data_IF_837047477595
#
_entry.id   IF_837047477595
#
_cell.length_a   1.000
_cell.length_b   1.000
_cell.length_c   1.000
_cell.angle_alpha   90.00
_cell.angle_beta   90.00
_cell.angle_gamma   90.00
#
_symmetry.space_group_name_H-M   'P 1'
#
loop_
_entity.id
_entity.type
_entity.pdbx_description
1 polymer ?
#
# COMPACT_ATOMS: atom_id res chain seq x y z
N UNK A 1 -30.13 -26.79 27.04
CA UNK A 1 -28.67 -27.84 26.02
C UNK A 1 -29.32 -27.08 24.33
N UNK A 2 -30.58 -27.47 23.80
CA UNK A 2 -30.77 -27.35 22.60
C UNK A 2 -30.75 -25.93 21.54
N UNK A 3 -31.17 -24.74 22.55
CA UNK A 3 -30.68 -23.67 22.24
C UNK A 3 -29.34 -23.10 22.62
N UNK A 4 -28.18 -23.57 23.22
CA UNK A 4 -26.92 -23.57 23.27
C UNK A 4 -26.36 -24.01 22.13
N UNK A 5 -26.57 -25.34 21.76
CA UNK A 5 -26.07 -26.12 20.72
C UNK A 5 -26.24 -24.55 19.13
N UNK A 6 -27.78 -24.46 19.07
CA UNK A 6 -28.45 -23.45 17.97
C UNK A 6 -27.21 -22.20 18.10
N UNK A 7 -27.33 -22.06 19.17
CA UNK A 7 -26.19 -20.34 19.01
C UNK A 7 -25.01 -20.70 18.99
N UNK A 8 -24.40 -21.97 19.44
CA UNK A 8 -22.94 -22.24 18.43
C UNK A 8 -22.70 -22.27 17.55
N UNK A 9 -23.81 -22.77 17.08
CA UNK A 9 -24.05 -23.07 15.14
C UNK A 9 -23.71 -21.81 14.44
N UNK A 10 -24.67 -21.12 15.04
CA UNK A 10 -24.99 -19.48 14.51
C UNK A 10 -23.80 -19.20 14.84
N UNK A 11 -22.68 -18.82 16.01
CA UNK A 11 -21.19 -18.18 15.72
C UNK A 11 -20.41 -18.82 14.56
N UNK A 12 -20.58 -20.62 14.27
CA UNK A 12 -19.84 -20.73 13.39
C UNK A 12 -20.36 -20.74 12.40
N UNK A 13 -21.55 -20.70 11.84
CA UNK A 13 -22.32 -20.05 10.57
C UNK A 13 -21.89 -18.46 10.04
N UNK A 14 -22.21 -17.94 11.17
CA UNK A 14 -21.09 -16.23 10.74
C UNK A 14 -19.91 -16.43 10.41
N UNK A 15 -19.10 -16.87 11.18
CA UNK A 15 -17.21 -16.98 11.13
C UNK A 15 -17.51 -17.72 9.23
N UNK A 16 -17.49 -18.69 8.82
CA UNK A 16 -18.26 -19.19 7.54
C UNK A 16 -18.75 -18.68 6.39
N UNK A 17 -19.68 -18.27 6.77
CA UNK A 17 -20.25 -17.51 5.58
C UNK A 17 -20.42 -16.03 5.77
N UNK A 18 -19.76 -15.15 6.97
CA UNK A 18 -19.73 -13.93 6.97
C UNK A 18 -20.58 -12.62 6.81
N UNK A 19 -21.91 -13.65 7.42
CA UNK A 19 -22.92 -13.12 7.28
C UNK A 19 -23.23 -12.13 8.53
N UNK A 20 -22.36 -11.35 8.82
CA UNK A 20 -22.38 -10.97 10.59
C UNK A 20 -23.64 -10.31 11.05
N UNK A 21 -24.36 -9.41 10.14
CA UNK A 21 -25.45 -8.91 10.92
C UNK A 21 -26.66 -9.83 10.91
N UNK A 22 -26.98 -10.57 9.91
CA UNK A 22 -27.46 -11.80 9.67
C UNK A 22 -27.81 -12.68 11.24
N UNK A 23 -26.61 -13.07 11.43
CA UNK A 23 -26.03 -14.37 12.32
C UNK A 23 -26.25 -13.08 13.72
N UNK A 24 -25.97 -11.81 14.00
CA UNK A 24 -26.57 -11.41 14.93
C UNK A 24 -27.79 -10.97 15.47
N UNK A 25 -28.58 -11.21 14.16
CA UNK A 25 -30.22 -11.33 14.42
C UNK A 25 -30.64 -12.42 15.07
N UNK A 26 -30.23 -13.44 14.24
CA UNK A 26 -30.86 -15.00 14.39
C UNK A 26 -30.07 -15.11 15.78
N UNK A 27 -28.90 -14.66 16.07
CA UNK A 27 -28.68 -15.15 17.90
C UNK A 27 -29.38 -14.12 19.14
N UNK A 28 -30.56 -12.82 18.50
CA UNK A 28 -30.91 -12.20 19.23
C UNK A 28 -29.81 -10.82 19.80
N UNK A 29 -28.68 -11.03 19.07
CA UNK A 29 -27.67 -10.39 19.78
C UNK A 29 -26.84 -9.07 19.17
N UNK A 30 -28.38 -8.90 18.51
CA UNK A 30 -28.08 -7.14 18.14
C UNK A 30 -28.14 -6.06 19.46
N UNK A 31 -28.94 -6.12 20.22
CA UNK A 31 -28.97 -5.04 21.21
C UNK A 31 -28.18 -5.72 22.59
N UNK A 32 -27.66 -6.72 22.29
CA UNK A 32 -26.44 -7.05 24.15
C UNK A 32 -26.04 -8.31 23.70
N UNK A 33 -25.61 -9.05 24.98
CA UNK A 33 -24.97 -9.98 24.41
C UNK A 33 -25.88 -11.06 25.12
N UNK A 34 -25.92 -12.69 24.76
CA UNK A 34 -26.84 -13.86 24.94
C UNK A 34 -26.17 -14.45 26.36
N UNK A 35 -27.23 -14.62 27.54
CA UNK A 35 -26.69 -14.92 28.82
C UNK A 35 -26.24 -16.60 28.22
N UNK A 36 -26.63 -17.18 27.53
CA UNK A 36 -26.39 -18.47 27.29
C UNK A 36 -24.85 -18.62 26.96
N UNK A 37 -24.07 -17.48 26.27
CA UNK A 37 -22.97 -17.36 25.65
C UNK A 37 -21.46 -17.13 26.82
N UNK A 38 -22.78 -16.11 28.16
CA UNK A 38 -21.79 -15.64 29.04
C UNK A 38 -20.93 -16.24 30.12
N UNK A 39 -20.70 -17.92 29.88
CA UNK A 39 -20.25 -19.03 30.65
C UNK A 39 -19.08 -19.77 29.73
N UNK A 40 -18.43 -18.70 28.79
CA UNK A 40 -17.80 -19.46 27.93
C UNK A 40 -16.46 -18.05 27.44
N UNK A 41 -15.08 -17.80 27.82
CA UNK A 41 -14.39 -17.00 27.40
C UNK A 41 -14.14 -16.97 25.69
N UNK A 42 -14.34 -18.67 25.45
CA UNK A 42 -14.16 -18.74 23.71
C UNK A 42 -15.40 -18.51 23.20
N UNK A 43 -16.32 -18.43 23.58
CA UNK A 43 -17.67 -17.87 22.80
C UNK A 43 -17.70 -16.76 22.98
N UNK A 44 -17.56 -15.84 24.08
CA UNK A 44 -17.86 -14.25 24.11
C UNK A 44 -16.78 -13.60 23.10
N UNK A 45 -15.34 -14.87 23.11
CA UNK A 45 -14.63 -13.74 22.36
C UNK A 45 -15.01 -13.89 20.69
N UNK A 46 -15.48 -14.92 20.15
CA UNK A 46 -16.14 -15.58 18.70
C UNK A 46 -17.34 -14.87 18.70
N UNK A 47 -17.79 -13.93 19.76
CA UNK A 47 -19.16 -13.10 19.62
C UNK A 47 -18.50 -11.53 19.54
N UNK A 48 -17.28 -11.29 20.31
CA UNK A 48 -16.93 -9.72 20.08
C UNK A 48 -15.98 -9.80 18.94
N UNK A 49 -15.72 -10.87 17.90
CA UNK A 49 -14.95 -10.76 16.42
C UNK A 49 -16.21 -10.63 15.57
N UNK A 50 -17.01 -11.35 15.44
CA UNK A 50 -18.69 -10.95 15.16
C UNK A 50 -19.01 -9.53 15.32
N UNK A 51 -19.28 -8.79 16.39
CA UNK A 51 -19.50 -7.16 16.79
C UNK A 51 -18.45 -6.93 15.90
N UNK A 52 -16.97 -6.69 15.91
CA UNK A 52 -16.36 -6.02 15.40
C UNK A 52 -16.23 -5.95 13.71
N UNK A 53 -16.71 -7.30 12.86
CA UNK A 53 -16.88 -7.21 11.86
C UNK A 53 -18.05 -6.74 11.25
N UNK A 54 -19.21 -6.48 12.34
CA UNK A 54 -20.58 -6.45 11.47
C UNK A 54 -20.39 -4.73 11.97
N UNK A 55 -19.44 -4.25 12.55
CA UNK A 55 -19.18 -2.80 12.92
C UNK A 55 -18.76 -2.25 11.55
N UNK A 56 -17.62 -3.18 10.91
CA UNK A 56 -17.27 -2.28 10.36
C UNK A 56 -17.73 -2.65 8.63
N UNK A 57 -18.69 -3.35 8.38
CA UNK A 57 -19.29 -3.63 7.41
C UNK A 57 -20.97 -2.91 7.25
N UNK A 58 -21.63 -2.17 8.28
CA UNK A 58 -22.92 -2.21 9.09
C UNK A 58 -22.91 -0.90 9.17
N UNK A 59 -23.71 -0.17 9.48
CA UNK A 59 -24.42 1.31 9.79
C UNK A 59 -23.73 1.37 10.86
N UNK A 60 -24.19 0.55 12.04
CA UNK A 60 -24.14 0.65 13.58
C UNK A 60 -22.90 0.26 14.23
N UNK A 61 -21.71 1.24 13.61
CA UNK A 61 -20.07 1.36 14.09
C UNK A 61 -20.05 1.11 15.76
N UNK A 62 -20.64 2.33 16.39
CA UNK A 62 -20.01 2.93 17.16
C UNK A 62 -21.03 1.39 18.34
N UNK A 63 -22.49 0.90 18.43
CA UNK A 63 -22.79 0.11 18.71
C UNK A 63 -22.36 -1.22 18.99
N UNK A 64 -21.81 -1.67 18.01
CA UNK A 64 -20.99 -2.90 17.56
C UNK A 64 -19.94 -3.16 18.33
N UNK A 65 -19.02 -2.23 18.26
CA UNK A 65 -17.80 -1.44 19.16
C UNK A 65 -17.88 -1.97 20.22
N UNK A 66 -19.06 -1.11 20.73
CA UNK A 66 -18.96 -0.77 22.60
C UNK A 66 -19.37 -2.74 22.89
N UNK A 67 -20.39 -2.94 22.02
CA UNK A 67 -20.77 -4.67 22.37
C UNK A 67 -19.50 -5.53 22.80
N UNK A 68 -18.59 -5.69 21.39
CA UNK A 68 -17.49 -6.17 21.29
C UNK A 68 -16.46 -6.06 22.84
N UNK A 69 -16.45 -4.41 23.06
CA UNK A 69 -15.67 -4.31 24.44
C UNK A 69 -16.45 -4.81 25.61
N UNK A 70 -17.73 -5.27 25.76
CA UNK A 70 -18.37 -5.64 26.99
C UNK A 70 -18.29 -7.22 26.33
N UNK A 71 -18.49 -7.99 25.43
CA UNK A 71 -18.27 -9.40 25.45
C UNK A 71 -16.65 -9.51 25.85
N UNK A 72 -15.40 -9.46 25.78
CA UNK A 72 -14.71 -8.65 25.80
C UNK A 72 -13.89 -8.79 27.27
N UNK A 73 -15.36 -7.78 27.75
CA UNK A 73 -14.66 -7.85 29.10
C UNK A 73 -15.74 -9.06 30.08
N UNK A 74 -16.41 -9.47 29.77
CA UNK A 74 -17.04 -10.25 30.39
C UNK A 74 -16.32 -12.01 30.33
N UNK A 75 -15.68 -11.65 28.78
CA UNK A 75 -14.60 -12.92 28.71
C UNK A 75 -13.40 -13.11 29.92
N UNK A 76 -12.82 -11.49 30.05
CA UNK A 76 -11.93 -11.76 30.92
C UNK A 76 -12.13 -11.91 32.54
N UNK A 77 -13.61 -11.31 32.37
CA UNK A 77 -14.03 -11.83 34.41
C UNK A 77 -14.16 -13.47 34.20
N UNK A 78 -15.15 -14.06 33.08
CA UNK A 78 -14.84 -14.86 33.28
C UNK A 78 -13.72 -16.27 33.66
N UNK A 79 -12.50 -15.58 32.46
CA UNK A 79 -11.06 -16.11 32.43
C UNK A 79 -10.18 -16.35 33.82
N UNK A 80 -11.42 -15.20 34.99
CA UNK A 80 -10.49 -14.93 36.31
C UNK A 80 -9.39 -13.79 36.29
N UNK A 81 -9.65 -12.79 35.66
CA UNK A 81 -8.83 -11.55 34.85
C UNK A 81 -7.40 -12.22 34.96
N UNK A 82 -7.23 -13.54 33.77
CA UNK A 82 -6.18 -13.25 33.72
C UNK A 82 -5.73 -13.48 32.03
N UNK A 83 -5.38 -11.76 31.80
CA UNK A 83 -4.87 -11.23 30.75
C UNK A 83 -4.05 -12.20 29.67
N UNK A 84 -3.76 -13.71 30.39
CA UNK A 84 -2.59 -14.50 29.76
C UNK A 84 -3.46 -15.48 28.96
N UNK A 85 -4.62 -15.43 28.96
CA UNK A 85 -5.47 -15.94 28.34
C UNK A 85 -5.46 -15.87 26.52
N UNK A 86 -4.84 -16.89 25.79
CA UNK A 86 -4.33 -16.71 24.71
C UNK A 86 -5.48 -15.95 23.76
N UNK A 87 -7.04 -16.62 24.16
CA UNK A 87 -7.86 -16.26 23.46
C UNK A 87 -8.50 -15.08 23.48
N UNK A 88 -8.40 -14.51 24.64
CA UNK A 88 -8.85 -13.14 24.61
C UNK A 88 -7.60 -11.93 24.42
N UNK A 89 -6.42 -12.66 24.32
CA UNK A 89 -5.76 -11.49 23.76
C UNK A 89 -5.96 -11.55 22.37
N UNK A 90 -5.97 -12.60 21.75
CA UNK A 90 -5.81 -12.64 20.12
C UNK A 90 -7.06 -11.66 20.06
N UNK A 91 -8.15 -11.88 20.67
CA UNK A 91 -9.55 -11.01 20.21
C UNK A 91 -9.32 -9.33 20.37
N UNK A 92 -8.99 -8.95 21.29
CA UNK A 92 -8.63 -7.87 21.61
C UNK A 92 -8.01 -6.88 20.63
N UNK A 93 -6.07 -8.05 20.25
CA UNK A 93 -5.43 -7.84 19.05
C UNK A 93 -5.98 -7.58 17.75
N UNK A 94 -6.80 -8.46 18.37
CA UNK A 94 -8.34 -8.52 16.33
C UNK A 94 -8.92 -7.02 16.18
N UNK A 95 -9.60 -6.90 17.31
CA UNK A 95 -10.49 -5.69 17.13
C UNK A 95 -9.28 -4.36 17.82
N UNK A 96 -8.62 -4.04 17.99
CA UNK A 96 -7.68 -3.09 17.54
C UNK A 96 -6.97 -2.98 16.35
N UNK A 97 -6.81 -4.11 15.80
CA UNK A 97 -6.28 -4.22 14.36
C UNK A 97 -7.11 -3.56 13.30
N UNK A 98 -8.15 -4.31 13.46
CA UNK A 98 -9.28 -3.88 12.71
C UNK A 98 -9.77 -2.21 12.67
N UNK A 99 -9.69 -2.37 13.73
CA UNK A 99 -10.24 -0.60 14.40
C UNK A 99 -9.28 0.19 13.46
N UNK A 100 -8.09 0.05 13.66
CA UNK A 100 -6.91 0.87 12.76
C UNK A 100 -7.35 1.08 11.41
N UNK A 101 -7.51 -0.19 10.81
CA UNK A 101 -7.54 -0.61 9.09
C UNK A 101 -8.68 0.37 8.93
N UNK A 102 -9.87 0.34 9.87
CA UNK A 102 -11.04 1.63 8.96
C UNK A 102 -10.68 2.59 9.90
N UNK A 103 -9.38 3.28 10.86
CA UNK A 103 -9.26 4.45 10.36
C UNK A 103 -8.90 5.27 9.37
N UNK A 104 -9.34 5.59 8.69
CA UNK A 104 -9.31 6.03 7.23
C UNK A 104 -9.82 8.03 7.02
N UNK A 105 -9.89 8.67 6.21
CA UNK A 105 -9.99 10.11 6.49
C UNK A 105 -11.26 10.26 5.57
N UNK A 106 -12.09 9.39 5.49
CA UNK A 106 -13.52 8.96 5.26
C UNK A 106 -14.00 8.27 6.20
N UNK A 107 -13.52 7.78 7.14
CA UNK A 107 -14.52 7.38 8.19
C UNK A 107 -15.53 8.17 8.59
N UNK A 108 -16.64 7.75 8.95
CA UNK A 108 -18.14 8.09 9.59
C UNK A 108 -17.50 8.98 10.15
N UNK A 109 -17.18 10.57 10.27
CA UNK A 109 -17.18 11.76 10.90
C UNK A 109 -18.09 11.98 11.91
N UNK A 110 -19.41 11.25 12.03
CA UNK A 110 -19.94 11.25 12.95
C UNK A 110 -20.12 10.94 14.39
N UNK A 111 -19.28 10.17 14.47
CA UNK A 111 -18.96 9.61 16.02
C UNK A 111 -17.71 9.22 16.90
N UNK A 112 -17.05 10.62 16.80
CA UNK A 112 -16.32 11.19 17.51
C UNK A 112 -15.71 11.39 18.98
N UNK A 113 -16.83 11.01 19.93
CA UNK A 113 -16.13 11.55 21.53
C UNK A 113 -15.23 10.15 22.33
N UNK A 114 -14.81 8.94 22.18
CA UNK A 114 -14.36 8.14 22.77
C UNK A 114 -13.13 7.18 21.67
N UNK A 115 -12.96 7.35 20.62
CA UNK A 115 -11.85 6.72 19.85
C UNK A 115 -10.82 6.52 20.45
N UNK A 116 -9.79 5.78 20.26
CA UNK A 116 -8.39 6.20 20.83
C UNK A 116 -7.71 6.36 19.59
N UNK A 117 -7.08 7.37 19.44
CA UNK A 117 -5.68 7.80 18.60
C UNK A 117 -5.52 6.50 17.49
N UNK A 118 -5.04 7.33 16.16
CA UNK A 118 -4.95 6.39 15.46
C UNK A 118 -3.64 5.56 15.88
N UNK A 119 -2.51 6.53 16.65
CA UNK A 119 -0.89 5.87 17.01
C UNK A 119 -1.15 4.99 18.00
N UNK A 120 -2.32 5.19 18.83
CA UNK A 120 -2.66 4.51 20.30
C UNK A 120 -3.40 3.17 19.98
N UNK A 121 -4.19 3.68 18.50
CA UNK A 121 -4.31 1.57 18.02
C UNK A 121 -3.54 0.92 17.99
N UNK A 122 -2.26 1.68 16.86
CA UNK A 122 -1.15 0.86 16.61
C UNK A 122 -0.24 0.13 17.32
N UNK A 123 -0.33 1.19 18.33
CA UNK A 123 0.67 0.81 20.05
C UNK A 123 0.17 -0.50 20.40
N UNK A 124 -1.34 -0.27 20.82
CA UNK A 124 -1.73 -1.26 21.26
C UNK A 124 -1.91 -2.57 20.46
N UNK A 125 -2.14 -2.52 19.47
CA UNK A 125 -2.44 -3.84 18.48
C UNK A 125 -0.84 -4.79 18.62
N UNK A 126 0.09 -3.62 18.10
CA UNK A 126 1.71 -4.15 18.63
C UNK A 126 1.82 -4.56 19.70
N UNK A 127 1.45 -4.10 21.03
CA UNK A 127 1.94 -5.12 22.23
C UNK A 127 1.24 -5.74 22.20
N UNK A 128 -0.03 -6.23 21.54
CA UNK A 128 -0.54 -7.66 22.32
C UNK A 128 -0.46 -8.93 21.01
N UNK A 129 0.06 -8.33 19.96
CA UNK A 129 0.81 -9.28 18.81
C UNK A 129 1.69 -9.46 19.46
N UNK A 130 2.92 -9.22 19.53
CA UNK A 130 4.47 -9.43 20.39
C UNK A 130 3.90 -10.14 21.72
N UNK A 131 3.14 -9.81 22.42
CA UNK A 131 2.74 -11.13 23.33
C UNK A 131 1.98 -12.28 22.68
N UNK A 132 1.37 -12.30 21.99
CA UNK A 132 0.81 -13.69 21.30
C UNK A 132 2.07 -14.30 20.52
N UNK A 133 3.55 -13.73 20.03
CA UNK A 133 4.22 -14.03 19.75
C UNK A 133 5.36 -14.47 20.16
N UNK A 134 5.25 -14.58 21.57
CA UNK A 134 5.84 -15.52 22.64
C UNK A 134 5.61 -16.35 23.72
N UNK A 135 3.96 -16.11 22.81
CA UNK A 135 2.74 -17.35 23.43
C UNK A 135 2.42 -18.31 22.25
N UNK A 136 0.90 -19.13 22.35
CA UNK A 136 0.82 -19.87 20.93
C UNK A 136 0.17 -18.75 19.74
N UNK A 137 0.88 -18.66 19.25
CA UNK A 137 0.71 -17.84 18.05
C UNK A 137 -0.20 -18.74 16.68
N UNK A 138 -1.02 -18.38 16.14
CA UNK A 138 -1.27 -19.00 14.43
C UNK A 138 -0.67 -18.36 13.60
N UNK A 139 -1.22 -18.69 12.44
CA UNK A 139 -0.44 -18.13 10.83
C UNK A 139 -1.28 -16.85 11.22
N UNK A 140 -2.77 -16.74 10.93
CA UNK A 140 -3.66 -15.77 10.94
C UNK A 140 -3.09 -14.28 11.83
N UNK A 141 -2.28 -14.91 13.10
CA UNK A 141 -2.52 -13.82 14.23
C UNK A 141 -0.90 -12.73 13.71
N UNK A 142 -0.31 -13.81 12.98
CA UNK A 142 1.43 -13.55 12.53
C UNK A 142 0.89 -12.80 11.03
N UNK A 143 -0.17 -13.32 10.07
CA UNK A 143 -0.09 -12.51 9.43
C UNK A 143 -0.79 -10.79 9.42
N UNK A 144 -2.18 -10.99 10.42
CA UNK A 144 -2.44 -9.43 11.31
C UNK A 144 -0.90 -8.80 11.75
N UNK A 145 -0.66 -9.15 12.12
CA UNK A 145 0.95 -9.01 12.97
C UNK A 145 1.78 -8.46 12.12
N UNK A 146 2.17 -8.79 11.20
CA UNK A 146 2.74 -8.44 9.72
C UNK A 146 2.03 -7.21 9.28
N UNK A 147 0.52 -7.13 8.81
CA UNK A 147 -0.09 -6.46 8.48
C UNK A 147 -0.14 -4.87 8.98
N UNK A 148 -0.32 -5.16 10.52
CA UNK A 148 -0.29 -3.81 11.17
C UNK A 148 1.14 -3.02 10.96
N UNK A 149 2.27 -3.71 11.34
CA UNK A 149 3.88 -3.28 10.94
C UNK A 149 3.62 -2.92 9.39
N UNK A 150 3.23 -3.59 8.45
CA UNK A 150 3.26 -2.99 7.20
C UNK A 150 2.28 -1.73 6.82
N UNK A 151 1.32 -1.46 7.58
CA UNK A 151 0.18 -0.48 7.56
C UNK A 151 0.52 0.96 7.98
N UNK A 152 1.09 0.75 9.23
CA UNK A 152 1.33 1.81 10.19
C UNK A 152 2.85 2.23 9.53
N UNK A 153 3.83 1.45 9.44
CA UNK A 153 4.98 2.57 8.10
C UNK A 153 4.67 2.60 7.06
N UNK A 154 3.89 2.52 6.21
CA UNK A 154 3.28 3.06 4.95
C UNK A 154 2.21 4.62 5.01
N UNK A 155 2.16 4.20 6.28
CA UNK A 155 0.90 6.08 7.00
C UNK A 155 1.41 6.66 6.84
N UNK A 156 1.20 7.96 6.13
CA UNK A 156 2.08 9.06 6.09
C UNK A 156 1.21 10.14 6.91
N UNK A 157 0.57 10.34 7.54
CA UNK A 157 -0.55 10.71 8.56
C UNK A 157 0.29 10.13 10.13
N UNK A 158 1.27 8.75 10.78
CA UNK A 158 1.56 8.81 11.66
C UNK A 158 2.75 9.86 11.76
N UNK A 159 2.87 10.16 13.13
CA UNK A 159 4.28 10.72 13.13
C UNK A 159 5.31 9.67 13.53
N UNK A 160 5.81 9.01 12.79
CA UNK A 160 6.10 8.01 12.97
C UNK A 160 7.59 8.41 12.21
N UNK A 161 9.00 8.33 13.12
CA UNK A 161 10.38 8.70 11.99
C UNK A 161 10.82 7.41 11.41
N UNK A 162 11.87 8.46 10.44
CA UNK A 162 11.87 7.10 9.18
C UNK A 162 12.81 5.77 9.62
N UNK A 163 13.51 5.88 10.84
CA UNK A 163 13.92 4.72 11.37
C UNK A 163 13.15 3.59 11.85
N UNK A 164 11.99 4.55 12.70
CA UNK A 164 11.14 2.80 13.04
C UNK A 164 10.23 2.66 12.05
N UNK A 165 9.69 3.16 11.47
CA UNK A 165 9.27 2.47 9.80
C UNK A 165 9.80 1.62 9.16
N UNK A 166 10.78 1.91 8.88
CA UNK A 166 12.23 0.83 8.26
C UNK A 166 12.04 -0.39 9.21
N UNK A 167 12.19 -0.37 10.36
CA UNK A 167 12.11 -1.62 11.21
C UNK A 167 10.78 -1.93 11.07
N UNK A 168 10.10 -1.51 11.45
CA UNK A 168 8.37 -2.05 11.03
C UNK A 168 8.45 -2.85 9.12
N UNK A 169 8.83 -2.49 8.73
CA UNK A 169 8.51 -2.86 7.10
C UNK A 169 9.78 -4.09 7.31
N UNK A 170 11.06 -4.05 8.10
CA UNK A 170 11.71 -5.19 8.01
C UNK A 170 11.20 -6.27 8.44
N UNK A 171 10.47 -5.77 10.02
CA UNK A 171 9.95 -6.74 10.60
C UNK A 171 8.60 -7.87 9.83
N UNK A 172 7.49 -6.64 9.69
CA UNK A 172 6.56 -7.34 8.72
C UNK A 172 7.66 -8.30 8.00
N UNK A 173 8.52 -8.03 6.35
CA UNK A 173 8.90 -8.49 5.76
C UNK A 173 9.13 -9.91 5.91
N UNK A 174 9.88 -10.11 7.14
CA UNK A 174 10.18 -11.67 8.32
C UNK A 174 9.40 -12.47 8.50
N UNK A 175 7.80 -11.68 9.07
CA UNK A 175 6.68 -12.56 9.31
C UNK A 175 6.32 -12.82 7.92
N UNK A 176 6.18 -12.12 6.79
CA UNK A 176 5.06 -12.98 5.72
C UNK A 176 6.03 -13.75 5.10
N UNK A 177 7.17 -13.51 5.41
CA UNK A 177 8.51 -14.60 4.71
C UNK A 177 8.11 -15.72 5.69
N UNK A 178 7.77 -16.40 7.05
CA UNK A 178 7.96 -16.94 7.76
C UNK A 178 6.35 -17.75 7.00
N UNK A 179 5.47 -17.22 7.19
CA UNK A 179 4.22 -17.47 6.57
C UNK A 179 4.11 -18.26 5.65
N UNK A 180 4.92 -17.51 4.84
CA UNK A 180 5.36 -18.25 3.30
C UNK A 180 6.49 -19.49 3.17
N UNK A 181 7.06 -19.76 4.57
CA UNK A 181 7.76 -21.25 3.87
C UNK A 181 7.11 -22.24 5.18
N UNK A 182 6.24 -21.91 6.17
CA UNK A 182 5.99 -22.93 6.45
C UNK A 182 4.10 -23.99 6.19
N UNK A 183 4.39 -23.34 4.89
CA UNK A 183 2.98 -23.48 3.80
C UNK A 183 3.63 -24.54 2.85
N UNK A 184 4.84 -24.81 2.41
CA UNK A 184 5.34 -25.68 1.34
C UNK A 184 5.09 -27.62 1.29
N UNK A 185 4.82 -28.00 2.46
CA UNK A 185 4.39 -29.53 2.34
C UNK A 185 3.14 -30.13 3.05
N UNK A 186 2.27 -29.74 2.15
CA UNK A 186 1.20 -30.36 1.58
C UNK A 186 -0.39 -29.92 0.88
N UNK A 187 -1.20 -30.88 0.61
CA UNK A 187 -2.84 -29.68 0.34
C UNK A 187 -3.05 -29.41 1.41
N UNK A 188 -2.88 -27.85 1.39
CA UNK A 188 -3.57 -26.84 2.12
C UNK A 188 -4.56 -26.51 2.31
N UNK A 189 -5.53 -26.45 3.18
CA UNK A 189 -6.83 -25.99 3.35
C UNK A 189 -7.30 -24.73 2.63
N UNK A 190 -8.38 -23.95 2.24
CA UNK A 190 -8.66 -22.96 1.15
C UNK A 190 -8.38 -21.61 2.26
N UNK A 191 -8.33 -21.72 3.65
CA UNK A 191 -8.06 -20.57 4.53
C UNK A 191 -7.15 -20.49 4.77
N UNK A 192 -5.79 -21.84 4.51
CA UNK A 192 -5.02 -21.62 4.53
C UNK A 192 -3.78 -21.02 3.22
N UNK A 193 -4.69 -21.56 2.16
CA UNK A 193 -4.46 -20.84 0.86
C UNK A 193 -4.47 -19.44 0.88
N UNK A 194 -5.73 -19.04 1.29
CA UNK A 194 -6.18 -17.27 1.26
C UNK A 194 -4.93 -16.68 1.76
N UNK A 195 -4.68 -17.30 3.15
CA UNK A 195 -3.71 -16.44 3.97
C UNK A 195 -2.48 -16.38 3.22
N UNK A 196 -1.57 -17.59 2.66
CA UNK A 196 -0.75 -17.84 2.00
C UNK A 196 -0.52 -16.65 0.77
N UNK A 197 -1.60 -16.58 -0.15
CA UNK A 197 -1.66 -15.50 -1.13
C UNK A 197 -1.52 -14.02 -0.51
N UNK A 198 -2.34 -13.87 0.36
CA UNK A 198 -2.42 -12.25 0.99
C UNK A 198 -1.19 -12.11 1.52
N UNK A 199 -0.29 -12.97 2.32
CA UNK A 199 0.88 -12.75 2.70
C UNK A 199 1.95 -12.77 1.61
N UNK A 200 2.09 -13.46 0.42
CA UNK A 200 2.85 -13.01 -0.70
C UNK A 200 2.62 -11.73 -1.24
N UNK A 201 1.14 -11.31 -1.53
CA UNK A 201 0.95 -9.78 -1.85
C UNK A 201 1.81 -8.94 -1.01
N UNK A 202 1.62 -8.68 0.52
CA UNK A 202 2.03 -7.67 1.20
C UNK A 202 3.52 -7.86 1.50
N UNK A 203 3.91 -8.57 1.46
CA UNK A 203 5.10 -9.64 1.54
C UNK A 203 6.14 -8.60 0.41
N UNK A 204 5.72 -8.93 -1.07
CA UNK A 204 6.08 -8.21 -2.15
C UNK A 204 5.84 -6.47 -2.19
N UNK A 205 4.68 -5.88 -1.49
CA UNK A 205 4.66 -4.75 -0.81
C UNK A 205 5.50 -3.67 -0.22
N UNK A 206 5.40 -4.60 1.22
CA UNK A 206 7.00 -4.48 2.42
C UNK A 206 8.07 -4.59 1.53
N UNK A 207 8.35 -5.82 0.89
CA UNK A 207 9.98 -5.88 0.17
C UNK A 207 10.18 -4.29 -0.80
N UNK A 208 9.28 -4.28 -1.77
CA UNK A 208 9.05 -2.84 -2.79
C UNK A 208 9.51 -1.58 -1.63
N UNK A 209 8.69 -1.25 -0.86
CA UNK A 209 8.61 -0.08 -0.17
C UNK A 209 10.02 0.04 0.31
N UNK A 210 10.71 -1.51 1.07
CA UNK A 210 12.58 -1.37 1.22
C UNK A 210 13.36 -1.17 0.18
N UNK A 211 13.12 -1.88 -0.80
CA UNK A 211 14.11 -1.48 -2.38
C UNK A 211 13.74 -0.06 -2.60
N UNK A 212 12.83 0.31 -2.54
CA UNK A 212 12.38 1.79 -3.25
C UNK A 212 13.22 3.11 -1.78
N UNK A 213 14.12 3.16 -2.31
CA UNK A 213 15.32 4.35 -1.03
C UNK A 213 15.51 4.95 -1.70
N UNK A 214 14.76 5.49 -2.75
CA UNK A 214 15.21 7.19 -3.48
C UNK A 214 14.38 8.08 -2.65
N UNK A 215 15.27 9.34 -2.13
CA UNK A 215 14.17 10.38 -1.73
C UNK A 215 13.53 11.13 -3.00
N UNK A 216 12.65 11.99 -2.28
CA UNK A 216 11.82 12.61 -2.97
C UNK A 216 13.11 13.44 -4.25
N UNK A 217 13.61 13.96 -4.04
CA UNK A 217 14.79 14.27 -4.56
C UNK A 217 15.27 13.61 -5.57
N UNK A 218 16.15 12.33 -5.40
CA UNK A 218 16.52 11.43 -6.05
C UNK A 218 15.33 10.85 -7.00
N UNK A 219 14.08 10.20 -6.42
CA UNK A 219 13.08 10.03 -7.73
C UNK A 219 13.29 11.05 -8.94
N UNK A 220 12.65 12.79 -8.28
CA UNK A 220 12.56 13.56 -9.57
C UNK A 220 13.94 14.11 -10.19
N UNK A 221 15.07 14.00 -9.55
CA UNK A 221 16.04 13.51 -10.90
C UNK A 221 16.31 12.63 -11.63
N UNK A 222 16.15 11.25 -11.24
CA UNK A 222 15.97 10.44 -11.88
C UNK A 222 15.05 10.20 -13.15
N UNK A 223 13.99 10.82 -12.78
CA UNK A 223 12.71 11.30 -13.43
C UNK A 223 12.96 12.46 -14.69
N UNK A 224 13.69 13.49 -14.15
CA UNK A 224 13.86 14.41 -14.90
C UNK A 224 15.39 14.72 -16.22
N UNK A 225 16.14 13.64 -15.27
CA UNK A 225 17.88 13.48 -16.05
C UNK A 225 18.04 12.33 -15.96
N UNK A 226 17.52 11.13 -15.54
CA UNK A 226 18.27 9.87 -15.58
C UNK A 226 19.12 9.83 -14.52
N UNK A 227 19.35 10.83 -13.71
CA UNK A 227 20.84 10.52 -12.96
C UNK A 227 20.56 9.47 -12.00
N UNK A 228 21.04 8.69 -11.92
CA UNK A 228 21.08 7.51 -10.73
C UNK A 228 22.39 7.54 -9.36
N UNK A 229 22.57 7.37 -8.36
CA UNK A 229 23.60 7.46 -6.99
C UNK A 229 23.75 6.02 -7.41
N UNK A 230 25.53 5.86 -7.34
CA UNK A 230 26.30 4.23 -7.07
C UNK A 230 25.58 3.78 -6.06
N UNK A 231 25.32 2.87 -5.96
CA UNK A 231 24.90 1.76 -4.95
C UNK A 231 25.50 1.47 -4.37
N UNK A 232 26.07 1.17 -3.10
CA UNK A 232 26.80 0.45 -2.54
C UNK A 232 25.96 -0.72 -1.93
N UNK A 233 25.05 -0.56 -2.12
CA UNK A 233 24.32 -1.96 -1.59
C UNK A 233 23.49 -2.93 -2.73
N UNK A 234 23.78 -2.08 -4.45
CA UNK A 234 23.39 -3.42 -5.49
C UNK A 234 23.35 -4.71 -5.18
N UNK A 235 24.08 -5.19 -4.43
CA UNK A 235 23.95 -6.78 -4.77
C UNK A 235 23.06 -6.94 -3.68
N UNK A 236 22.92 -6.53 -2.00
CA UNK A 236 21.98 -6.93 -1.81
C UNK A 236 20.62 -6.31 -1.92
N UNK A 237 20.53 -5.63 -3.22
CA UNK A 237 19.14 -5.02 -3.36
C UNK A 237 18.83 -6.11 -4.42
N UNK A 238 19.74 -6.31 -5.63
CA UNK A 238 19.68 -7.50 -6.51
C UNK A 238 19.39 -8.87 -5.98
N UNK A 239 19.52 -9.44 -4.75
CA UNK A 239 18.96 -10.54 -3.90
C UNK A 239 17.92 -10.43 -3.81
N UNK A 240 17.47 -9.62 -2.85
CA UNK A 240 16.23 -8.57 -2.79
C UNK A 240 15.30 -8.94 -3.68
N UNK A 241 15.02 -7.86 -5.25
CA UNK A 241 14.85 -7.83 -6.04
C UNK A 241 14.13 -9.24 -6.52
N UNK A 242 15.14 -10.16 -6.78
CA UNK A 242 14.75 -11.53 -6.80
C UNK A 242 14.02 -12.28 -6.27
N UNK A 243 14.14 -12.52 -4.58
CA UNK A 243 13.27 -12.71 -4.21
C UNK A 243 12.11 -12.32 -4.47
N UNK A 244 11.78 -10.79 -4.12
CA UNK A 244 10.66 -10.56 -4.60
C UNK A 244 9.98 -10.95 -6.12
N UNK A 245 10.38 -10.93 -6.77
CA UNK A 245 10.04 -11.01 -8.56
C UNK A 245 9.89 -12.52 -8.68
N UNK A 246 10.44 -13.19 -7.69
CA UNK A 246 9.62 -14.97 -7.68
C UNK A 246 8.70 -15.24 -6.22
N UNK A 247 8.38 -14.39 -5.78
CA UNK A 247 7.36 -15.04 -5.20
C UNK A 247 5.76 -13.40 -5.72
N UNK A 248 5.83 -12.92 -6.62
CA UNK A 248 5.20 -12.06 -7.16
C UNK A 248 4.87 -13.07 -8.51
N UNK A 249 5.55 -13.37 -9.18
CA UNK A 249 5.67 -14.35 -10.28
C UNK A 249 4.97 -15.99 -9.92
N UNK A 250 5.15 -16.25 -8.86
CA UNK A 250 4.35 -17.47 -7.81
C UNK A 250 2.80 -16.49 -7.75
N UNK A 251 2.64 -16.16 -7.00
CA UNK A 251 1.57 -15.23 -6.97
C UNK A 251 0.73 -14.90 -7.93
N UNK A 252 0.95 -14.62 -9.14
CA UNK A 252 0.73 -14.42 -10.29
C UNK A 252 -0.07 -15.71 -11.07
N UNK A 253 0.46 -16.79 -10.68
CA UNK A 253 0.12 -18.07 -11.41
C UNK A 253 -0.80 -18.50 -10.85
N UNK A 254 -0.75 -18.46 -8.90
CA UNK A 254 -1.81 -19.02 -8.47
C UNK A 254 -3.10 -18.29 -8.65
N UNK A 255 -2.97 -16.93 -9.03
CA UNK A 255 -4.22 -16.31 -8.94
C UNK A 255 -4.74 -16.45 -10.90
N UNK A 256 -3.54 -17.43 -11.40
CA UNK A 256 -4.30 -17.45 -12.67
C UNK A 256 -4.16 -16.17 -13.88
N UNK A 257 -3.19 -15.61 -13.17
CA UNK A 257 -2.64 -13.87 -14.03
C UNK A 257 -1.32 -14.16 -14.86
N UNK A 258 -0.97 -15.60 -14.81
CA UNK A 258 0.64 -15.68 -15.74
C UNK A 258 0.03 -15.20 -17.00
N UNK A 259 1.08 -15.49 -18.05
CA UNK A 259 0.99 -14.94 -19.31
C UNK A 259 0.31 -13.56 -19.52
N UNK A 260 0.00 -13.50 -20.98
CA UNK A 260 -0.93 -12.33 -21.61
C UNK A 260 -1.92 -12.32 -21.48
N UNK A 261 -2.87 -10.82 -20.52
CA UNK A 261 -3.87 -10.88 -20.64
C UNK A 261 -4.78 -11.05 -21.16
N UNK A 262 -6.09 -12.53 -21.59
CA UNK A 262 -6.65 -12.91 -22.61
C UNK A 262 -8.08 -12.63 -22.49
N UNK A 263 -8.10 -11.94 -21.02
CA UNK A 263 -9.63 -11.83 -20.42
C UNK A 263 -9.67 -10.78 -19.61
N UNK A 264 -9.64 -9.40 -20.27
CA UNK A 264 -9.93 -8.11 -19.13
C UNK A 264 -11.11 -7.72 -18.78
N UNK A 265 -12.41 -8.75 -19.39
CA UNK A 265 -13.76 -8.33 -18.86
C UNK A 265 -14.05 -9.28 -17.73
N UNK A 266 -13.28 -10.81 -18.19
CA UNK A 266 -13.56 -11.52 -17.17
C UNK A 266 -13.25 -10.91 -15.95
N UNK A 267 -11.67 -10.93 -15.47
CA UNK A 267 -11.27 -10.15 -14.65
C UNK A 267 -11.55 -8.74 -14.18
N UNK A 268 -12.48 -7.69 -15.18
CA UNK A 268 -13.09 -6.67 -14.36
C UNK A 268 -14.04 -7.69 -13.50
N UNK A 269 -15.13 -8.42 -13.99
CA UNK A 269 -16.15 -8.87 -13.55
C UNK A 269 -15.99 -9.25 -12.19
N UNK A 270 -14.61 -9.87 -12.09
CA UNK A 270 -14.43 -10.45 -10.20
C UNK A 270 -15.01 -9.69 -9.28
N UNK A 271 -15.10 -9.91 -8.19
CA UNK A 271 -15.56 -9.52 -7.21
C UNK A 271 -14.41 -9.04 -6.34
N UNK A 272 -14.38 -7.60 -6.24
CA UNK A 272 -13.44 -7.07 -5.03
C UNK A 272 -13.58 -7.54 -3.77
N UNK A 273 -14.28 -8.35 -3.05
CA UNK A 273 -14.29 -8.70 -1.99
C UNK A 273 -13.16 -10.12 -2.00
N UNK A 274 -12.51 -10.47 -3.43
CA UNK A 274 -11.21 -11.20 -4.19
C UNK A 274 -9.78 -10.42 -3.37
N UNK A 275 -9.47 -10.56 -2.55
CA UNK A 275 -8.32 -9.91 -2.08
C UNK A 275 -7.09 -10.71 -2.05
N UNK A 276 -5.91 -10.53 -2.68
CA UNK A 276 -5.32 -9.70 -3.68
C UNK A 276 -6.32 -9.31 -4.79
N UNK A 277 -7.16 -8.18 -5.14
CA UNK A 277 -7.57 -7.78 -6.76
C UNK A 277 -6.97 -8.24 -7.84
N UNK A 278 -7.25 -8.76 -8.96
CA UNK A 278 -6.31 -8.89 -10.15
C UNK A 278 -5.21 -7.64 -10.78
N UNK A 279 -5.88 -6.38 -10.68
CA UNK A 279 -5.16 -4.48 -10.99
C UNK A 279 -4.56 -4.72 -9.58
N UNK A 280 -4.25 -5.27 -8.32
CA UNK A 280 -3.46 -4.73 -7.28
C UNK A 280 -2.07 -5.47 -7.51
N UNK A 281 -2.33 -6.85 -8.26
CA UNK A 281 -1.06 -7.53 -8.31
C UNK A 281 -0.81 -7.04 -9.92
N UNK A 282 -1.05 -6.77 -10.41
CA UNK A 282 -0.37 -6.51 -11.97
C UNK A 282 0.16 -4.68 -11.53
N UNK A 283 -0.84 -3.99 -11.07
CA UNK A 283 0.04 -2.51 -10.53
C UNK A 283 1.31 -2.85 -9.47
N UNK A 284 1.14 -3.97 -8.87
CA UNK A 284 2.55 -4.15 -7.76
C UNK A 284 3.54 -5.02 -8.71
N UNK A 285 3.66 -5.82 -9.87
CA UNK A 285 4.14 -6.03 -11.14
C UNK A 285 5.11 -4.87 -11.53
N UNK A 286 4.52 -3.93 -12.23
CA UNK A 286 4.46 -2.82 -12.67
C UNK A 286 5.47 -2.03 -11.79
N UNK A 287 5.44 -1.89 -10.35
CA UNK A 287 6.13 -1.15 -9.46
C UNK A 287 7.29 -2.11 -8.98
N UNK A 288 7.07 -3.20 -9.54
CA UNK A 288 8.44 -4.24 -9.26
C UNK A 288 9.73 -3.96 -10.17
N UNK A 289 9.14 -4.17 -11.93
CA UNK A 289 9.88 -3.65 -12.75
C UNK A 289 10.26 -2.32 -12.92
N UNK A 290 9.30 -1.26 -12.49
CA UNK A 290 9.65 0.12 -12.64
C UNK A 290 10.82 0.24 -11.69
N UNK A 291 10.67 0.06 -10.66
CA UNK A 291 12.13 -0.26 -9.49
C UNK A 291 12.75 -0.98 -10.39
N UNK A 292 13.16 -2.13 -11.09
CA UNK A 292 14.14 -2.95 -11.53
C UNK A 292 14.87 -1.74 -12.40
N UNK A 293 14.04 -1.20 -13.27
CA UNK A 293 14.71 -0.34 -14.25
C UNK A 293 15.58 1.12 -13.63
N UNK A 294 14.83 1.93 -12.71
CA UNK A 294 15.13 2.91 -11.95
C UNK A 294 16.60 2.35 -11.11
N UNK A 295 16.72 1.02 -10.28
CA UNK A 295 17.84 0.96 -9.70
C UNK A 295 18.58 -0.22 -10.42
N UNK A 296 18.75 -0.57 -12.07
CA UNK A 296 19.29 -0.94 -12.19
C UNK A 296 19.73 -2.28 -12.11
N UNK A 297 18.30 -3.13 -11.83
CA UNK A 297 18.39 -4.18 -11.17
C UNK A 297 18.15 -5.54 -12.23
N UNK A 298 18.15 -5.08 -13.43
CA UNK A 298 17.92 -6.02 -14.03
C UNK A 298 18.43 -6.13 -15.62
N UNK A 299 18.84 -7.07 -15.57
CA UNK A 299 19.98 -7.61 -16.81
C UNK A 299 19.91 -6.58 -18.06
N UNK A 300 18.78 -6.16 -18.69
CA UNK A 300 18.02 -5.38 -19.39
C UNK A 300 17.18 -4.26 -19.35
N UNK A 301 17.57 -3.03 -19.05
CA UNK A 301 16.88 -2.38 -17.99
C UNK A 301 15.44 -2.05 -19.07
N UNK A 302 15.68 -2.07 -20.47
CA UNK A 302 14.29 -1.48 -21.53
C UNK A 302 13.55 -2.66 -21.44
N UNK A 303 13.54 -3.94 -21.45
CA UNK A 303 12.52 -4.93 -20.62
C UNK A 303 12.29 -5.08 -19.50
N UNK A 304 12.74 -4.27 -18.55
CA UNK A 304 11.81 -4.15 -17.43
C UNK A 304 10.91 -2.78 -17.26
N UNK A 305 11.80 -1.73 -18.34
CA UNK A 305 10.82 -0.42 -18.28
C UNK A 305 9.61 -1.06 -19.22
N UNK A 306 9.69 -1.57 -20.17
CA UNK A 306 8.64 -1.87 -20.95
C UNK A 306 7.34 -3.31 -20.20
N UNK A 307 8.30 -3.95 -19.49
CA UNK A 307 7.19 -4.70 -18.56
C UNK A 307 6.78 -4.46 -18.06
N UNK A 308 7.11 -3.20 -16.99
CA UNK A 308 6.55 -2.26 -16.40
C UNK A 308 5.20 -1.60 -17.22
N UNK A 309 6.02 -0.94 -18.25
CA UNK A 309 4.15 -0.37 -19.22
C UNK A 309 3.41 -1.08 -19.38
N UNK A 310 3.62 -2.30 -19.79
CA UNK A 310 2.61 -3.54 -20.18
C UNK A 310 1.89 -3.91 -18.89
N UNK A 311 2.39 -3.85 -17.47
CA UNK A 311 1.71 -4.35 -16.27
C UNK A 311 0.40 -3.10 -15.27
N UNK A 312 1.20 -2.00 -15.95
CA UNK A 312 0.01 -0.97 -15.63
C UNK A 312 -0.85 -0.74 -16.29
N UNK A 313 -0.44 -1.06 -17.85
CA UNK A 313 -1.55 -1.13 -18.84
C UNK A 313 -3.06 -1.99 -18.19
N UNK A 314 -2.37 -3.63 -18.45
CA UNK A 314 -3.59 -4.13 -17.80
C UNK A 314 -4.06 -3.86 -16.46
N UNK A 315 -3.42 -3.64 -15.21
CA UNK A 315 -4.17 -2.77 -14.18
C UNK A 315 -5.36 -1.77 -14.34
N UNK A 316 -4.50 -0.69 -15.66
CA UNK A 316 -5.76 0.36 -16.02
C UNK A 316 -6.71 -0.10 -16.90
N UNK A 317 -6.69 -1.10 -17.99
CA UNK A 317 -7.79 -1.94 -18.66
C UNK A 317 -8.77 -2.38 -17.76
N UNK A 318 -8.20 -3.35 -16.85
CA UNK A 318 -9.43 -3.77 -15.97
C UNK A 318 -10.12 -2.75 -14.91
N UNK A 319 -9.55 -1.33 -14.28
CA UNK A 319 -10.46 -0.45 -13.79
C UNK A 319 -11.18 0.16 -14.84
N UNK A 320 -10.89 0.96 -15.89
CA UNK A 320 -11.46 1.01 -17.41
C UNK A 320 -12.49 0.28 -17.56
N UNK A 321 -12.15 -0.68 -17.62
CA UNK A 321 -13.49 -1.91 -18.19
C UNK A 321 -14.53 -2.09 -16.87
N UNK A 322 -13.99 -2.17 -15.64
CA UNK A 322 -15.06 -2.15 -14.59
C UNK A 322 -16.04 -0.51 -14.47
N UNK A 323 -15.59 0.88 -14.77
CA UNK A 323 -15.71 1.83 -15.32
C UNK A 323 -17.09 1.56 -16.16
N UNK A 324 -16.93 1.08 -17.12
CA UNK A 324 -17.68 0.98 -18.45
C UNK A 324 -18.82 0.08 -18.05
N UNK A 325 -18.72 -1.27 -16.89
CA UNK A 325 -19.69 -1.80 -16.72
C UNK A 325 -20.33 -1.41 -15.08
N UNK A 326 -19.83 0.49 -14.87
CA UNK A 326 -20.68 0.77 -13.84
C UNK A 326 -20.64 -0.36 -12.64
N UNK A 327 -18.94 -0.69 -12.85
CA UNK A 327 -18.83 -1.94 -11.21
C UNK A 327 -18.29 -1.00 -10.14
N UNK A 328 -18.10 -1.17 -9.12
CA UNK A 328 -17.48 -0.22 -7.88
C UNK A 328 -16.11 -0.48 -8.39
N UNK A 329 -15.57 0.74 -7.96
CA UNK A 329 -14.14 1.43 -8.08
C UNK A 329 -14.08 2.36 -6.98
N UNK A 330 -12.45 1.70 -6.38
CA UNK A 330 -12.02 2.44 -5.28
C UNK A 330 -10.40 2.63 -5.50
N UNK A 331 -9.89 3.56 -5.58
CA UNK A 331 -8.60 4.02 -5.04
C UNK A 331 -7.58 4.28 -6.43
N UNK A 332 -7.91 4.17 -7.63
CA UNK A 332 -7.80 3.78 -9.09
C UNK A 332 -6.53 4.99 -9.34
N UNK A 333 -6.45 6.29 -9.15
CA UNK A 333 -5.81 7.08 -10.09
C UNK A 333 -4.27 7.29 -9.41
N UNK A 334 -3.94 6.17 -9.11
CA UNK A 334 -2.20 6.08 -8.54
C UNK A 334 -2.25 5.18 -9.69
N UNK A 335 -2.60 4.10 -10.45
CA UNK A 335 -2.04 3.33 -11.42
C UNK A 335 -2.01 3.73 -12.89
N UNK A 336 -3.33 4.82 -12.96
CA UNK A 336 -2.88 5.87 -14.54
C UNK A 336 -2.01 6.45 -14.49
N UNK A 337 -1.44 7.04 -13.25
CA UNK A 337 -0.13 7.95 -12.93
C UNK A 337 0.87 7.65 -12.85
N UNK A 338 0.93 6.39 -12.26
CA UNK A 338 2.32 5.21 -12.34
C UNK A 338 2.52 5.12 -14.53
N UNK A 339 1.30 4.67 -14.91
CA UNK A 339 1.72 4.83 -16.96
C UNK A 339 2.10 6.21 -16.92
N UNK A 340 1.18 7.41 -16.64
CA UNK A 340 1.82 8.71 -16.53
C UNK A 340 3.57 8.70 -16.78
N UNK A 341 3.68 8.21 -15.47
CA UNK A 341 5.26 8.39 -14.70
C UNK A 341 6.39 7.83 -16.01
N UNK A 342 5.51 6.42 -16.29
CA UNK A 342 6.42 5.26 -17.08
C UNK A 342 6.93 5.97 -19.06
N UNK A 343 5.50 6.90 -19.05
CA UNK A 343 6.29 7.76 -20.49
C UNK A 343 7.02 8.93 -20.35
N UNK A 344 7.31 9.65 -19.58
CA UNK A 344 8.17 10.29 -19.30
C UNK A 344 10.43 9.76 -19.20
N UNK A 345 10.14 8.29 -18.80
CA UNK A 345 11.07 7.78 -19.17
C UNK A 345 11.26 7.13 -20.86
N UNK A 346 10.31 6.90 -21.74
CA UNK A 346 10.16 6.61 -23.12
C UNK A 346 10.20 7.40 -23.63
N UNK A 347 9.69 8.72 -23.37
CA UNK A 347 9.38 9.76 -24.44
C UNK A 347 11.21 10.50 -25.13
N UNK A 348 12.22 9.70 -24.32
CA UNK A 348 13.89 10.14 -25.04
C UNK A 348 14.09 9.14 -26.11
N UNK A 349 13.04 9.56 -27.35
CA UNK A 349 13.49 9.42 -28.39
C UNK A 349 12.60 8.38 -29.59
N UNK A 350 11.03 7.72 -29.03
CA UNK A 350 9.73 6.90 -29.53
C UNK A 350 8.65 8.32 -29.99
N UNK A 351 8.34 7.61 -31.64
CA UNK A 351 7.66 8.46 -31.70
C UNK A 351 5.82 8.07 -31.66
N UNK A 352 5.93 6.34 -30.26
CA UNK A 352 4.73 5.90 -30.27
C UNK A 352 3.73 7.08 -29.63
N UNK A 353 2.48 6.90 -30.18
CA UNK A 353 1.42 7.16 -29.50
C UNK A 353 1.22 6.63 -27.73
N UNK A 354 1.36 7.56 -26.73
CA UNK A 354 1.52 6.85 -25.23
C UNK A 354 -0.05 6.15 -25.22
N UNK A 355 0.28 4.76 -24.83
CA UNK A 355 -0.94 4.01 -23.93
C UNK A 355 -1.83 4.72 -23.13
N UNK A 356 -1.56 5.58 -22.58
CA UNK A 356 -2.00 6.95 -21.47
C UNK A 356 -3.13 8.13 -21.73
N UNK A 357 -2.84 8.34 -23.06
CA UNK A 357 -3.79 8.91 -24.30
C UNK A 357 -4.84 8.36 -23.95
N UNK A 358 -5.02 7.20 -24.04
CA UNK A 358 -6.30 6.66 -24.39
C UNK A 358 -7.30 6.98 -23.29
N UNK A 359 -6.86 6.85 -22.30
CA UNK A 359 -7.36 7.31 -21.23
C UNK A 359 -7.17 8.85 -20.43
N UNK A 360 -6.67 9.49 -21.30
CA UNK A 360 -6.85 11.48 -21.11
C UNK A 360 -7.92 12.11 -21.36
N UNK A 361 -8.75 11.06 -22.54
CA UNK A 361 -9.86 11.51 -23.18
C UNK A 361 -11.08 11.26 -22.65
N UNK A 362 -10.94 10.06 -21.63
CA UNK A 362 -12.09 9.01 -21.58
C UNK A 362 -12.10 9.28 -19.69
N UNK A 363 -11.12 9.89 -19.12
CA UNK A 363 -11.09 10.03 -17.29
C UNK A 363 -10.81 11.73 -17.28
N UNK A 364 -11.65 11.77 -16.27
CA UNK A 364 -11.43 13.20 -15.76
C UNK A 364 -9.82 13.12 -14.40
N UNK A 365 -8.59 13.42 -14.51
CA UNK A 365 -7.76 13.56 -13.61
C UNK A 365 -7.79 14.80 -12.51
N UNK A 366 -7.18 14.69 -11.85
CA UNK A 366 -6.82 15.74 -10.79
C UNK A 366 -6.06 16.95 -11.42
N UNK A 367 -6.41 18.14 -11.69
CA UNK A 367 -5.53 19.35 -11.89
C UNK A 367 -3.75 18.89 -11.80
N UNK A 368 -3.83 18.42 -10.30
CA UNK A 368 -2.24 18.32 -9.60
C UNK A 368 -1.25 17.89 -10.64
N UNK A 369 -2.29 16.63 -11.19
CA UNK A 369 -1.40 15.86 -12.48
C UNK A 369 -0.45 16.28 -13.28
N UNK A 370 -2.06 16.76 -13.96
CA UNK A 370 -1.54 17.99 -15.34
C UNK A 370 -0.40 18.92 -15.29
N UNK A 371 -0.72 19.67 -13.82
CA UNK A 371 0.16 20.96 -13.67
C UNK A 371 1.75 20.19 -13.36
N UNK A 372 1.96 18.84 -12.83
CA UNK A 372 3.28 18.49 -12.66
C UNK A 372 3.64 17.53 -14.17
N UNK A 373 2.79 17.39 -15.13
CA UNK A 373 3.29 16.96 -16.46
C UNK A 373 4.03 18.10 -16.78
N UNK A 374 3.79 19.19 -16.73
CA UNK A 374 4.11 20.86 -17.54
C UNK A 374 5.29 20.97 -16.89
N UNK A 375 5.13 21.13 -15.59
CA UNK A 375 6.29 21.95 -15.06
C UNK A 375 7.14 20.58 -15.14
N UNK A 376 7.64 19.28 -15.09
CA UNK A 376 8.40 18.78 -15.78
C UNK A 376 9.18 19.17 -17.22
N UNK A 377 8.33 18.88 -17.99
CA UNK A 377 8.24 18.94 -19.43
C UNK A 377 9.28 20.66 -19.58
N UNK A 378 8.84 21.89 -19.03
CA UNK A 378 9.83 22.97 -18.95
C UNK A 378 10.88 22.83 -18.17
N UNK A 379 10.76 21.84 -17.69
CA UNK A 379 12.60 21.63 -16.84
C UNK A 379 13.10 20.73 -18.32
N UNK A 380 12.55 19.54 -18.17
CA UNK A 380 13.33 19.37 -19.53
C UNK A 380 13.84 19.73 -20.70
N UNK A 381 12.77 20.84 -21.22
CA UNK A 381 12.91 21.82 -22.30
C UNK A 381 13.91 23.13 -22.14
N UNK A 382 14.64 23.36 -20.79
CA UNK A 382 14.81 24.38 -20.73
C UNK A 382 14.82 25.21 -20.00
N UNK A 383 12.96 25.22 -20.15
CA UNK A 383 12.25 26.57 -19.46
C UNK A 383 12.36 26.95 -18.24
N UNK A 384 13.29 26.86 -17.49
CA UNK A 384 13.37 27.02 -15.97
C UNK A 384 12.39 28.34 -15.58
N UNK A 385 12.40 29.07 -15.98
CA UNK A 385 11.55 30.24 -15.54
C UNK A 385 10.29 30.21 -15.58
N UNK A 386 9.88 29.45 -16.85
CA UNK A 386 8.34 29.13 -16.92
C UNK A 386 7.93 27.90 -15.84
N UNK A 387 9.24 26.90 -15.14
CA UNK A 387 8.91 25.94 -14.63
C UNK A 387 8.40 26.80 -13.03
N UNK A 388 9.65 27.53 -12.51
CA UNK A 388 9.13 28.53 -11.19
C UNK A 388 8.73 29.35 -11.24
N UNK A 389 7.89 29.89 -12.39
CA UNK A 389 6.20 30.94 -12.28
C UNK A 389 5.57 29.59 -11.99
N UNK A 390 5.10 28.38 -12.75
CA UNK A 390 4.39 27.67 -12.42
C UNK A 390 3.96 26.96 -11.02
N UNK A 391 5.49 26.45 -10.26
CA UNK A 391 5.42 26.13 -9.22
C UNK A 391 5.25 27.24 -8.13
N UNK A 392 5.81 28.66 -8.14
CA UNK A 392 5.35 30.00 -7.25
C UNK A 392 3.90 30.07 -7.64
N UNK A 393 2.97 29.90 -8.26
CA UNK A 393 1.68 29.87 -8.42
C UNK A 393 0.93 28.57 -7.57
N UNK A 394 1.42 27.64 -7.53
CA UNK A 394 1.14 26.04 -6.42
C UNK A 394 0.97 26.46 -5.45
N UNK A 395 2.18 26.85 -5.02
CA UNK A 395 3.13 27.41 -3.38
C UNK A 395 2.01 28.39 -2.90
N UNK A 396 1.46 29.94 -3.88
CA UNK A 396 1.09 30.12 -3.04
C UNK A 396 -0.69 30.25 -2.94
N UNK A 397 -1.26 29.15 -4.48
CA UNK A 397 -2.41 28.56 -4.12
C UNK A 397 -2.76 27.51 -3.07
N UNK A 398 -1.73 26.92 -2.39
CA UNK A 398 -1.79 26.09 -1.26
C UNK A 398 -2.72 24.74 -1.80
N UNK A 399 -3.08 24.76 -3.05
CA UNK A 399 -3.72 23.51 -3.38
C UNK A 399 -3.15 22.23 -3.53
N UNK A 400 -2.85 21.74 -2.87
CA UNK A 400 -1.92 20.17 -2.77
C UNK A 400 -3.15 19.30 -3.10
N UNK A 401 -2.48 18.39 -3.62
CA UNK A 401 -3.37 16.65 -4.09
C UNK A 401 -2.19 15.52 -3.80
N UNK A 402 -2.76 14.50 -4.25
CA UNK A 402 -1.94 13.44 -4.00
C UNK A 402 -0.26 13.60 -4.83
N UNK A 403 -0.97 13.92 -6.10
CA UNK A 403 0.63 14.19 -7.54
C UNK A 403 1.01 15.58 -7.18
N UNK A 404 0.33 16.54 -6.32
CA UNK A 404 1.04 17.93 -6.59
C UNK A 404 1.34 18.00 -4.74
N UNK A 405 2.60 16.60 -4.43
CA UNK A 405 2.36 17.53 -2.53
C UNK A 405 3.96 18.64 -2.77
N UNK A 406 3.34 19.23 -0.90
CA UNK A 406 4.12 20.34 -0.61
C UNK A 406 5.72 19.60 -0.89
N UNK A 407 5.55 18.53 -0.47
CA UNK A 407 7.06 18.16 -0.35
C UNK A 407 7.74 18.30 -1.73
N UNK A 408 6.55 17.64 -2.76
CA UNK A 408 6.83 17.43 -4.07
C UNK A 408 7.52 18.88 -5.09
N UNK A 409 6.45 19.35 -4.48
CA UNK A 409 6.44 21.35 -5.44
C UNK A 409 7.99 21.90 -4.82
N UNK A 410 8.11 21.62 -3.07
CA UNK A 410 9.17 22.01 -2.82
C UNK A 410 10.94 21.09 -3.39
N UNK A 411 11.34 20.52 -3.70
CA UNK A 411 12.07 19.75 -4.32
C UNK A 411 12.30 20.18 -6.07
N UNK A 412 11.02 20.10 -6.58
CA UNK A 412 11.05 20.71 -7.70
C UNK A 412 11.20 21.79 -7.84
N UNK A 413 11.60 22.88 -6.92
CA UNK A 413 11.64 24.48 -7.09
C UNK A 413 12.86 24.34 -6.48
N UNK A 414 13.65 23.23 -5.97
CA UNK A 414 15.11 23.58 -5.44
C UNK A 414 15.62 23.23 -6.61
N UNK A 415 15.23 21.96 -7.42
CA UNK A 415 16.13 21.71 -8.75
C UNK A 415 15.52 22.98 -9.82
N UNK A 416 14.82 23.62 -9.98
CA UNK A 416 14.43 24.56 -10.88
C UNK A 416 15.61 25.78 -10.50
N UNK A 417 15.94 26.20 -8.84
CA UNK A 417 16.51 27.25 -8.56
C UNK A 417 18.04 26.90 -8.64
N UNK A 418 18.30 25.49 -8.38
CA UNK A 418 19.92 24.66 -9.19
C UNK A 418 19.97 24.83 -10.38
N UNK A 419 19.19 24.75 -11.45
CA UNK A 419 19.52 24.74 -12.55
C UNK A 419 19.37 26.60 -13.51
N UNK A 420 18.44 27.71 -12.60
CA UNK A 420 18.40 29.08 -13.32
C UNK A 420 20.54 29.54 -12.94
N UNK A 421 20.64 28.77 -11.52
CA UNK A 421 21.57 29.78 -10.77
C UNK A 421 22.77 29.29 -11.67
N UNK A 422 23.33 27.28 -11.78
CA UNK A 422 23.91 27.01 -11.89
C UNK A 422 25.00 26.14 -10.52
N UNK A 423 24.52 26.66 -9.69
CA UNK A 423 25.65 26.10 -8.03
C UNK A 423 24.32 25.94 -7.20
N UNK A 424 24.82 25.23 -6.20
CA UNK A 424 24.13 24.28 -4.97
C UNK A 424 23.65 25.46 -3.67
N UNK A 425 24.91 26.37 -3.67
CA UNK A 425 25.01 27.45 -2.31
C UNK A 425 24.11 27.53 -2.00
N UNK A 426 23.00 28.34 -2.50
CA UNK A 426 21.21 28.67 -1.85
C UNK A 426 20.89 27.17 -1.06
N UNK A 427 20.81 25.79 -1.17
CA UNK A 427 20.27 24.81 -0.95
C UNK A 427 21.52 23.82 0.09
N UNK A 428 22.73 25.18 1.28
CA UNK A 428 23.16 24.58 1.94
C UNK A 428 22.45 24.44 3.36
N UNK A 429 22.33 23.62 4.16
CA UNK A 429 21.80 22.68 5.21
C UNK A 429 20.03 22.27 5.03
N UNK A 430 19.58 22.10 3.84
CA UNK A 430 18.32 21.67 3.13
C UNK A 430 18.37 20.11 3.39
N UNK A 431 19.24 19.31 3.00
CA UNK A 431 19.55 18.20 2.52
C UNK A 431 20.30 17.63 3.02
N UNK A 432 20.43 16.14 2.92
CA UNK A 432 21.70 15.34 3.75
C UNK A 432 22.59 15.65 2.70
N UNK A 433 23.80 15.09 3.23
CA UNK A 433 24.80 15.31 2.97
C UNK A 433 25.01 14.22 1.45
N UNK A 434 24.44 12.86 1.25
CA UNK A 434 24.18 12.43 0.53
C UNK A 434 23.43 12.61 -0.38
N UNK A 435 22.40 13.51 -0.34
CA UNK A 435 21.48 13.90 -1.40
C UNK A 435 21.77 15.07 -2.22
N UNK A 436 22.70 15.79 -1.46
CA UNK A 436 23.31 17.15 -2.56
C UNK A 436 24.16 16.89 -4.05
N UNK A 437 24.50 15.48 -3.68
CA UNK A 437 25.50 14.64 -5.02
C UNK A 437 24.20 14.62 -6.05
N UNK A 438 22.91 14.49 -5.58
CA UNK A 438 22.18 14.37 -7.03
C UNK A 438 22.16 15.41 -7.53
N UNK A 439 22.23 16.98 -6.93
CA UNK A 439 22.02 18.17 -7.75
C UNK A 439 23.01 18.41 -8.21
N UNK A 440 24.49 18.17 -8.15
CA UNK A 440 25.65 18.21 -8.64
C UNK A 440 25.65 17.17 -10.10
N UNK A 441 25.44 15.86 -9.77
CA UNK A 441 25.11 15.22 -10.79
C UNK A 441 23.91 15.64 -12.01
N UNK A 442 22.79 15.99 -11.31
CA UNK A 442 21.89 17.18 -12.22
C UNK A 442 22.81 18.30 -13.09
N UNK A 443 23.46 18.98 -12.69
CA UNK A 443 24.07 20.33 -13.02
C UNK A 443 25.36 19.51 -14.13
N UNK A 444 26.14 18.33 -13.69
CA UNK A 444 26.60 17.60 -14.67
C UNK A 444 26.37 17.24 -15.86
N UNK A 445 24.92 16.59 -15.65
CA UNK A 445 24.20 15.82 -16.61
C UNK A 445 23.68 17.14 -18.08
N UNK A 446 23.46 18.53 -17.50
CA UNK A 446 23.52 20.03 -18.65
C UNK A 446 24.69 20.03 -19.58
N UNK A 447 25.75 19.88 -18.36
CA UNK A 447 26.93 20.01 -19.73
C UNK A 447 27.39 19.53 -20.08
N UNK A 448 27.25 18.22 -20.34
CA UNK A 448 27.25 17.39 -21.16
C UNK A 448 26.62 17.44 -22.19
N UNK A 449 25.09 17.38 -22.28
CA UNK A 449 24.18 17.73 -23.36
C UNK A 449 24.55 19.44 -24.01
N UNK A 450 25.30 20.33 -23.47
CA UNK A 450 25.36 21.23 -24.12
C UNK A 450 26.52 21.26 -24.95
N UNK A 451 27.89 20.48 -24.68
CA UNK A 451 28.87 19.96 -24.93
C UNK A 451 28.40 19.23 -26.73
N UNK A 452 27.63 17.92 -26.77
CA UNK A 452 27.36 17.25 -27.52
C UNK A 452 26.65 17.91 -28.60
N UNK A 453 25.92 18.98 -28.10
CA UNK A 453 24.91 19.77 -29.07
C UNK A 453 26.07 20.71 -30.12
N UNK A 454 27.15 21.29 -29.31
CA UNK A 454 28.35 22.09 -29.72
C UNK A 454 29.11 20.86 -30.90
N UNK A 455 29.42 20.12 -30.40
CA UNK A 455 30.01 19.35 -31.55
C UNK A 455 29.15 18.41 -32.88
N UNK A 456 28.09 18.67 -33.17
CA UNK A 456 27.36 18.31 -33.77
C UNK A 456 27.11 19.72 -35.03
N UNK A 457 27.34 21.07 -34.80
CA UNK A 457 27.38 22.20 -35.71
C UNK A 457 28.76 22.37 -36.27
N UNK A 458 29.66 21.41 -35.82
CA UNK A 458 31.28 21.99 -35.90
C UNK A 458 31.79 21.51 -37.58
#
# INVERSE_FOLDING_TARGET
>A
MKAKKELIHQLETARLHKQWELSLAAMEARNGIPDILGDSPEHLCQLAGIYVMAAIQGPCYDWYMYLADCALHMAQQVSGKHTDDVIILRSQAFKVHMEYIVYGPVGKKGYACHRPDKLSLVNQAVYYYEMLMQENYTSPDMYHYATILFKSAEDIYLPVTRGRRQMHLKKACTLYKKILKCTDRGELSEDKRLIRVKAGYYFCRAGLSLLKSHSYLGREAFLLFGVTLSQSQRVERLGRFHTLLRIASRLCRYCGLDGDVTGIEELARRPRSEFPYAGDIYYMMGQLYECAYEQQLYPWPEEALHRAKQYYTYACDIDYRRRQLRLSVSGYMHMYAALFRLYHYSSKGQSDVPPWLAYLRKLTFPPGLETLVRIRQCIQNGQYDDAACQLKEVMQSRQYDSFMTEKKVKVLRDITEVLCSGHTNKLCNRYAKWEKVYFEKILQSLNRHRDYGKAQTG
#
